data_IF_948163010672
#
_entry.id   IF_948163010672
#
_cell.length_a   1.000
_cell.length_b   1.000
_cell.length_c   1.000
_cell.angle_alpha   90.00
_cell.angle_beta   90.00
_cell.angle_gamma   90.00
#
_symmetry.space_group_name_H-M   'P 1'
#
loop_
_entity.id
_entity.type
_entity.pdbx_description
1 polymer ?
#
# COMPACT_ATOMS: atom_id res chain seq x y z
N UNK A 1 15.21 29.26 4.99
CA UNK A 1 14.44 28.56 5.15
C UNK A 1 14.62 27.52 5.90
N UNK A 2 13.63 27.52 7.19
CA UNK A 2 13.74 26.04 7.99
C UNK A 2 14.42 24.99 7.77
N UNK A 3 15.45 23.94 8.76
CA UNK A 3 15.41 22.44 8.11
C UNK A 3 14.53 22.09 8.35
N UNK A 4 14.25 21.19 7.31
CA UNK A 4 12.98 19.91 7.28
C UNK A 4 13.43 19.18 8.53
N UNK A 5 12.40 18.43 9.32
CA UNK A 5 12.16 17.66 10.13
C UNK A 5 12.22 16.46 9.45
N UNK A 6 12.78 15.19 9.92
CA UNK A 6 12.52 14.00 9.32
C UNK A 6 11.66 13.63 10.00
N UNK A 7 10.29 13.11 9.27
CA UNK A 7 9.22 12.51 10.02
C UNK A 7 9.04 11.31 10.59
N UNK A 8 10.22 10.88 10.66
CA UNK A 8 10.88 8.56 10.87
C UNK A 8 11.16 9.28 12.59
N UNK A 9 11.74 10.61 12.66
CA UNK A 9 12.44 10.73 14.31
C UNK A 9 12.30 11.87 14.65
N UNK A 10 12.05 13.10 14.38
CA UNK A 10 12.49 14.73 14.56
C UNK A 10 13.69 14.99 14.70
N UNK A 11 14.44 14.49 13.84
CA UNK A 11 15.84 14.68 14.13
C UNK A 11 16.11 15.91 12.40
N UNK A 12 16.66 16.29 12.71
CA UNK A 12 17.21 17.88 11.51
C UNK A 12 17.23 17.24 10.33
N UNK A 13 16.49 17.41 9.29
CA UNK A 13 17.23 17.20 7.77
C UNK A 13 18.16 17.81 7.16
N UNK A 14 19.49 17.20 6.78
CA UNK A 14 20.27 18.00 5.71
C UNK A 14 19.46 17.81 3.92
N UNK A 15 20.37 17.35 2.96
CA UNK A 15 20.45 17.26 1.89
C UNK A 15 18.86 16.11 1.74
N UNK A 16 18.70 15.47 2.44
CA UNK A 16 18.04 13.92 2.73
C UNK A 16 16.37 14.63 2.46
N UNK A 17 16.20 14.19 1.02
CA UNK A 17 14.31 13.76 0.87
C UNK A 17 13.69 13.06 1.69
N UNK A 18 12.63 13.35 2.41
CA UNK A 18 11.67 12.37 2.89
C UNK A 18 12.06 12.05 4.34
N UNK A 19 13.12 11.37 4.39
CA UNK A 19 13.37 10.44 5.83
C UNK A 19 15.03 10.24 5.95
N UNK A 20 15.79 10.87 7.30
CA UNK A 20 17.21 10.79 7.58
C UNK A 20 17.76 9.61 7.08
N UNK A 21 18.84 9.45 6.67
CA UNK A 21 19.89 8.33 6.91
C UNK A 21 19.66 6.97 7.43
N UNK A 22 19.31 7.50 9.16
CA UNK A 22 18.84 6.58 9.73
C UNK A 22 17.42 5.64 9.83
N UNK A 23 16.84 6.73 9.98
CA UNK A 23 14.91 6.22 9.36
C UNK A 23 15.24 5.28 8.33
N UNK A 24 15.88 5.61 7.21
CA UNK A 24 16.10 4.70 5.74
C UNK A 24 16.01 3.59 6.28
N UNK A 25 17.56 3.46 7.02
CA UNK A 25 18.57 2.04 7.11
C UNK A 25 16.98 1.35 8.42
N UNK A 26 16.31 2.23 9.12
CA UNK A 26 15.35 1.04 9.71
C UNK A 26 14.51 0.57 9.04
N UNK A 27 14.13 0.56 8.03
CA UNK A 27 13.04 0.51 6.92
C UNK A 27 13.85 -0.71 6.18
N UNK A 28 13.32 -2.30 6.68
CA UNK A 28 14.00 -2.97 6.27
C UNK A 28 12.67 -4.03 5.56
N UNK A 29 12.70 -4.47 4.37
CA UNK A 29 11.67 -4.50 3.51
C UNK A 29 11.33 -6.09 4.16
N UNK A 30 10.58 -6.94 4.51
CA UNK A 30 10.26 -8.55 4.77
C UNK A 30 9.41 -8.99 3.95
N UNK A 31 9.12 -10.08 3.76
CA UNK A 31 8.49 -10.98 3.16
C UNK A 31 7.82 -11.83 4.15
N UNK A 32 6.37 -12.34 4.52
CA UNK A 32 5.63 -12.70 4.68
C UNK A 32 4.99 -13.37 4.57
N UNK A 33 4.93 -15.15 5.01
CA UNK A 33 4.65 -16.08 4.80
C UNK A 33 3.09 -16.73 5.14
N UNK A 34 2.64 -15.68 6.24
CA UNK A 34 1.44 -16.45 7.02
C UNK A 34 0.89 -15.17 7.40
N UNK A 35 -0.26 -14.70 6.78
CA UNK A 35 -0.97 -13.48 6.77
C UNK A 35 -2.36 -13.64 6.51
N UNK A 36 -3.38 -13.28 7.29
CA UNK A 36 -4.74 -13.24 6.93
C UNK A 36 -5.32 -13.53 5.36
N UNK A 37 -4.26 -12.97 4.38
CA UNK A 37 -4.11 -12.64 2.73
C UNK A 37 -4.67 -14.09 1.79
N UNK A 38 -3.84 -14.85 2.97
CA UNK A 38 -3.66 -16.37 2.22
C UNK A 38 -3.02 -17.81 3.31
N UNK A 39 -4.15 -18.24 3.67
CA UNK A 39 -3.88 -19.67 4.71
C UNK A 39 -2.60 -20.64 4.25
N UNK A 40 -2.36 -20.49 3.09
CA UNK A 40 -1.36 -21.74 2.43
C UNK A 40 0.30 -21.27 3.07
N UNK A 41 1.00 -21.55 3.09
CA UNK A 41 2.29 -20.94 3.60
C UNK A 41 3.39 -20.80 2.31
N UNK A 42 3.20 -19.76 1.51
CA UNK A 42 3.83 -18.83 0.60
C UNK A 42 3.88 -17.88 0.56
N UNK A 43 5.46 -17.14 0.77
CA UNK A 43 5.36 -15.82 1.04
C UNK A 43 4.76 -14.62 -0.32
N UNK A 44 4.19 -14.01 0.65
CA UNK A 44 2.51 -13.41 -0.50
C UNK A 44 2.68 -11.73 0.09
N UNK A 45 3.18 -11.32 0.93
CA UNK A 45 3.37 -9.73 1.79
C UNK A 45 4.33 -9.23 1.89
N UNK A 46 4.67 -8.44 1.51
CA UNK A 46 5.58 -7.59 1.28
C UNK A 46 5.47 -6.32 2.34
N UNK A 47 6.03 -6.06 4.07
CA UNK A 47 6.23 -5.17 4.49
C UNK A 47 7.46 -4.19 4.98
N UNK A 48 7.36 -3.05 5.38
CA UNK A 48 8.24 -2.33 6.00
C UNK A 48 8.51 -2.51 7.77
N UNK A 49 7.70 -3.64 8.22
CA UNK A 49 7.80 -3.39 9.49
C UNK A 49 6.03 -3.23 9.60
N UNK A 50 6.01 -3.71 11.67
CA UNK A 50 4.95 -2.97 12.52
C UNK A 50 4.38 -1.74 11.99
N UNK A 51 3.03 -1.42 12.40
CA UNK A 51 2.60 -0.01 12.63
C UNK A 51 3.02 0.54 13.81
N UNK A 52 3.98 0.92 14.21
CA UNK A 52 5.30 1.55 15.60
C UNK A 52 6.31 2.30 15.32
N UNK A 53 6.28 2.89 16.11
CA UNK A 53 7.55 3.95 15.89
C UNK A 53 7.48 4.68 14.87
N UNK A 54 8.86 4.40 13.87
CA UNK A 54 9.43 4.71 12.45
C UNK A 54 8.25 4.82 11.70
N UNK A 55 7.71 3.00 11.28
CA UNK A 55 6.85 3.43 10.03
C UNK A 55 5.26 3.56 10.45
N UNK A 56 4.65 3.75 11.64
CA UNK A 56 3.79 5.09 12.31
C UNK A 56 3.50 6.06 11.86
N UNK A 57 5.28 6.78 12.15
CA UNK A 57 5.65 8.08 12.02
C UNK A 57 4.99 8.66 10.38
N UNK A 58 6.08 7.74 9.57
CA UNK A 58 6.06 7.81 8.53
C UNK A 58 4.66 7.63 7.92
N UNK A 59 3.95 6.74 7.71
CA UNK A 59 2.49 6.52 7.46
C UNK A 59 1.83 7.69 7.22
N UNK A 60 2.06 7.90 8.60
CA UNK A 60 1.34 9.60 9.30
C UNK A 60 1.53 10.51 8.31
N UNK A 61 3.00 10.85 8.16
CA UNK A 61 3.73 11.87 7.26
C UNK A 61 3.28 12.04 5.73
N UNK A 62 3.02 10.49 5.73
CA UNK A 62 2.71 10.17 3.94
C UNK A 62 1.01 10.74 3.75
N UNK A 63 0.11 11.13 4.87
CA UNK A 63 -0.76 11.30 4.53
C UNK A 63 -1.26 13.30 4.05
N UNK A 64 -0.14 13.90 4.44
CA UNK A 64 -0.30 15.42 4.47
C UNK A 64 0.88 15.67 3.01
N UNK A 65 0.96 17.31 3.36
CA UNK A 65 1.25 17.72 1.80
C UNK A 65 2.99 17.67 1.07
N UNK A 66 3.80 16.61 1.94
CA UNK A 66 5.04 15.88 2.10
C UNK A 66 5.08 14.83 1.22
N UNK A 67 3.65 14.46 0.89
CA UNK A 67 3.93 13.03 0.39
C UNK A 67 5.11 12.39 -0.77
N UNK A 68 5.37 13.22 -1.55
CA UNK A 68 6.23 12.58 -3.03
C UNK A 68 7.83 12.44 -2.54
N UNK A 69 8.22 13.09 -1.81
CA UNK A 69 9.83 12.30 -0.97
C UNK A 69 9.72 11.55 -0.72
N UNK A 70 8.52 11.08 0.60
CA UNK A 70 8.02 9.99 1.32
C UNK A 70 7.87 9.11 0.59
N UNK A 71 6.84 9.38 -0.49
CA UNK A 71 6.47 7.87 -1.21
C UNK A 71 7.55 7.54 -2.17
N UNK A 72 8.30 8.57 -2.54
CA UNK A 72 10.12 8.13 -3.29
C UNK A 72 10.84 7.26 -2.48
N UNK A 73 11.00 7.54 -1.12
CA UNK A 73 12.08 6.55 -0.23
C UNK A 73 11.35 5.42 0.66
N UNK A 74 9.80 5.70 0.26
CA UNK A 74 8.92 4.24 0.84
C UNK A 74 8.75 3.18 -0.31
N UNK A 75 8.42 3.77 -1.48
CA UNK A 75 8.32 2.84 -2.45
C UNK A 75 9.40 2.53 -3.33
N UNK A 76 10.81 2.79 -3.17
CA UNK A 76 11.93 2.24 -3.43
C UNK A 76 12.55 1.46 -2.01
N UNK A 77 12.34 1.19 -1.32
CA UNK A 77 12.24 0.63 0.15
C UNK A 77 11.68 -0.80 -0.43
N UNK A 78 10.07 -0.61 -0.41
CA UNK A 78 9.28 -1.14 -0.79
C UNK A 78 9.52 -2.06 -2.11
N UNK A 79 9.78 -1.24 -3.20
CA UNK A 79 10.44 -2.44 -4.27
C UNK A 79 11.17 -3.80 -4.08
N UNK A 80 12.42 -3.06 -3.82
CA UNK A 80 13.97 -3.64 -2.99
C UNK A 80 13.09 -5.71 -2.67
N UNK A 81 11.93 -4.89 -1.80
CA UNK A 81 11.56 -6.32 -0.79
C UNK A 81 10.45 -7.25 -1.78
N UNK A 82 10.52 -6.86 -3.07
CA UNK A 82 9.46 -7.48 -3.76
C UNK A 82 10.44 -8.84 -4.16
N UNK A 83 10.29 -9.82 -4.45
CA UNK A 83 10.82 -11.10 -4.67
C UNK A 83 10.69 -11.01 -6.18
N UNK A 84 11.86 -11.84 -6.90
CA UNK A 84 11.95 -11.27 -8.50
C UNK A 84 10.92 -12.74 -8.98
N UNK A 85 11.28 -13.65 -7.97
CA UNK A 85 10.01 -15.03 -8.68
C UNK A 85 8.57 -14.39 -8.37
N UNK A 86 7.99 -13.79 -7.93
CA UNK A 86 6.43 -13.29 -7.87
C UNK A 86 6.37 -13.19 -9.35
N UNK A 87 7.05 -12.67 -10.49
CA UNK A 87 6.84 -12.45 -11.67
C UNK A 87 5.78 -11.44 -11.84
N UNK A 88 5.61 -10.36 -10.92
CA UNK A 88 4.10 -9.22 -10.84
C UNK A 88 4.44 -8.63 -12.10
N UNK A 89 3.33 -8.97 -12.85
CA UNK A 89 2.63 -8.42 -14.14
C UNK A 89 2.40 -6.53 -14.15
N UNK A 90 1.70 -6.02 -12.80
CA UNK A 90 1.26 -4.84 -12.73
C UNK A 90 0.86 -4.76 -10.80
N UNK A 91 1.58 -3.04 -10.60
CA UNK A 91 1.26 -2.79 -9.08
C UNK A 91 -0.03 -2.25 -9.17
N UNK A 92 -1.39 -2.44 -8.88
CA UNK A 92 -2.54 -1.78 -8.17
C UNK A 92 -2.71 -1.61 -7.20
N UNK A 93 -2.95 0.06 -6.97
CA UNK A 93 -3.02 0.24 -5.70
C UNK A 93 -4.59 0.43 -4.92
N UNK A 94 -4.75 0.22 -4.09
CA UNK A 94 -5.94 0.56 -2.85
C UNK A 94 -6.57 1.47 -3.26
N UNK A 95 -7.70 1.86 -3.53
CA UNK A 95 -8.31 3.16 -3.95
C UNK A 95 -8.47 3.88 -2.11
N UNK A 96 -8.30 5.55 -2.06
CA UNK A 96 -8.41 6.26 -0.95
C UNK A 96 -10.19 5.87 -0.86
N UNK A 97 -10.57 6.31 -0.16
CA UNK A 97 -12.25 6.18 -0.25
C UNK A 97 -12.31 8.31 -0.40
N UNK A 98 -13.68 8.11 -1.10
CA UNK A 98 -14.18 9.43 -1.60
C UNK A 98 -13.66 10.79 -1.02
N UNK A 99 -14.24 10.75 0.32
CA UNK A 99 -14.31 11.83 1.07
C UNK A 99 -12.95 12.25 1.83
N UNK A 100 -11.73 11.16 2.16
CA UNK A 100 -10.52 11.30 2.45
C UNK A 100 -9.35 11.63 1.06
N UNK A 101 -10.18 11.58 -0.17
CA UNK A 101 -9.61 12.00 -1.21
C UNK A 101 -9.85 13.54 -1.30
N UNK A 102 -10.86 13.96 -0.98
CA UNK A 102 -11.27 15.48 -0.67
C UNK A 102 -10.60 16.11 -0.07
N UNK A 103 -10.23 15.39 0.97
CA UNK A 103 -9.54 16.10 2.22
C UNK A 103 -8.22 16.28 1.71
N UNK A 104 -7.35 15.26 1.43
CA UNK A 104 -5.98 15.01 1.13
C UNK A 104 -5.32 15.35 -0.39
N UNK A 105 -6.61 15.45 -1.37
CA UNK A 105 -5.81 15.91 -2.82
C UNK A 105 -5.32 14.73 -3.27
N UNK A 106 -4.91 13.72 -2.89
CA UNK A 106 -4.20 12.66 -3.51
C UNK A 106 -4.20 11.75 -2.99
N UNK A 107 -4.46 10.31 -3.40
CA UNK A 107 -4.33 8.50 -2.91
C UNK A 107 -2.90 8.57 -2.51
N UNK A 108 -2.14 8.27 -1.48
CA UNK A 108 -0.59 7.85 -1.07
C UNK A 108 -0.64 6.16 -1.61
N UNK A 109 -1.42 5.27 -1.71
CA UNK A 109 -1.39 3.77 -2.51
C UNK A 109 -0.71 3.84 -3.82
N UNK A 110 -1.32 4.94 -4.59
CA UNK A 110 -1.07 5.55 -5.92
C UNK A 110 0.08 5.89 -5.97
N UNK A 111 0.47 7.07 -5.41
CA UNK A 111 1.67 7.44 -5.33
C UNK A 111 2.69 6.08 -5.12
N UNK A 112 2.71 5.53 -3.65
CA UNK A 112 3.69 4.59 -3.76
C UNK A 112 3.36 4.03 -4.99
N UNK A 113 2.15 3.18 -5.44
CA UNK A 113 2.52 1.87 -6.64
C UNK A 113 3.07 2.59 -8.07
N UNK A 114 3.47 4.33 -8.24
CA UNK A 114 3.89 4.83 -9.15
C UNK A 114 5.38 4.16 -9.06
N UNK A 115 5.69 4.88 -7.65
CA UNK A 115 6.96 4.77 -7.66
C UNK A 115 7.59 3.34 -7.37
N UNK A 116 6.76 1.99 -7.11
CA UNK A 116 7.37 0.76 -7.00
C UNK A 116 7.39 0.23 -8.49
N UNK A 117 5.66 0.31 -9.18
CA UNK A 117 6.00 0.25 -11.18
C UNK A 117 7.31 0.81 -11.15
N UNK A 118 8.26 1.93 -11.28
CA UNK A 118 9.08 2.35 -12.17
C UNK A 118 10.33 1.81 -11.34
N UNK A 119 10.38 1.28 -10.35
CA UNK A 119 11.57 0.39 -9.82
C UNK A 119 11.80 -0.89 -10.39
N UNK A 120 10.36 -1.16 -10.49
CA UNK A 120 10.08 -2.88 -11.10
C UNK A 120 10.02 -2.93 -12.39
N UNK A 121 10.11 -1.83 -13.20
CA UNK A 121 9.94 -1.75 -14.54
C UNK A 121 8.22 -2.21 -15.42
N UNK A 122 7.36 -2.19 -14.43
CA UNK A 122 5.78 -2.81 -14.34
C UNK A 122 5.02 -1.28 -14.21
N UNK A 123 3.66 -1.30 -15.06
CA UNK A 123 2.65 -0.58 -14.86
C UNK A 123 2.38 -0.35 -13.31
N UNK A 124 1.69 0.89 -13.03
CA UNK A 124 1.20 1.22 -11.37
C UNK A 124 -0.38 1.25 -12.57
N UNK A 125 -1.32 0.41 -12.20
CA UNK A 125 -2.87 1.15 -12.68
C UNK A 125 -4.03 0.76 -11.91
N UNK A 126 -4.72 2.01 -11.70
CA UNK A 126 -5.04 1.95 -10.72
C UNK A 126 -6.40 1.50 -11.22
N UNK A 127 -6.78 0.15 -11.26
CA UNK A 127 -7.78 -0.79 -11.93
C UNK A 127 -8.75 -1.20 -10.91
N UNK A 128 -8.81 -1.25 -9.55
CA UNK A 128 -10.09 -0.65 -8.36
C UNK A 128 -10.57 0.50 -8.27
N UNK A 129 -11.85 0.83 -7.86
CA UNK A 129 -12.65 1.96 -7.64
C UNK A 129 -13.23 1.67 -6.36
N UNK A 130 -13.40 2.17 -5.37
CA UNK A 130 -14.34 2.19 -4.71
C UNK A 130 -15.51 3.23 -5.17
N UNK A 131 -16.98 2.31 -4.92
CA UNK A 131 -18.10 2.97 -5.47
C UNK A 131 -19.37 3.03 -4.46
N UNK A 132 -18.83 2.58 -3.20
CA UNK A 132 -19.86 2.65 -2.23
C UNK A 132 -19.07 3.40 -1.02
N UNK A 133 -18.73 4.48 -0.09
CA UNK A 133 -18.87 4.92 1.19
C UNK A 133 -19.58 3.81 2.35
N UNK A 134 -18.73 3.13 2.68
CA UNK A 134 -18.78 2.16 3.77
C UNK A 134 -17.53 2.59 5.28
N UNK A 135 -19.08 2.92 6.20
CA UNK A 135 -18.89 3.40 7.43
C UNK A 135 -17.99 2.11 7.89
N UNK A 136 -16.53 2.62 8.30
CA UNK A 136 -15.52 2.37 9.40
C UNK A 136 -16.23 2.39 10.87
N UNK A 137 -17.27 1.57 11.35
CA UNK A 137 -17.44 1.81 12.44
C UNK A 137 -16.79 0.49 13.18
N UNK A 138 -15.96 1.16 14.03
CA UNK A 138 -14.65 0.66 14.90
C UNK A 138 -15.58 -0.86 16.22
N UNK A 139 -16.82 -1.07 15.56
CA UNK A 139 -17.54 -1.76 16.63
C UNK A 139 -17.94 -2.97 15.66
N UNK A 140 -17.54 -3.29 14.81
CA UNK A 140 -18.32 -4.45 13.63
C UNK A 140 -17.53 -5.55 14.13
N UNK A 141 -17.63 -6.86 13.86
CA UNK A 141 -17.07 -8.16 14.16
C UNK A 141 -16.21 -8.14 12.81
N UNK A 142 -15.89 -9.20 12.54
CA UNK A 142 -14.82 -9.62 11.32
C UNK A 142 -15.51 -9.84 10.37
N UNK A 143 -16.85 -10.77 10.88
CA UNK A 143 -17.64 -11.29 9.51
C UNK A 143 -18.42 -9.93 9.04
N UNK A 144 -19.02 -8.99 9.88
CA UNK A 144 -19.56 -7.78 9.51
C UNK A 144 -18.59 -6.53 8.96
N UNK A 145 -17.51 -6.73 8.97
CA UNK A 145 -16.42 -6.30 8.39
C UNK A 145 -16.85 -6.50 6.55
N UNK A 146 -16.81 -8.01 6.82
CA UNK A 146 -16.55 -8.26 5.12
C UNK A 146 -18.07 -7.92 4.29
N UNK A 147 -18.75 -8.14 5.07
CA UNK A 147 -20.20 -8.26 4.75
C UNK A 147 -20.57 -6.42 4.51
N UNK A 148 -20.05 -5.55 5.14
CA UNK A 148 -19.72 -4.39 4.28
C UNK A 148 -18.99 -3.73 3.06
N UNK A 149 -18.04 -4.55 3.20
CA UNK A 149 -17.12 -4.09 1.97
C UNK A 149 -17.48 -5.11 0.56
N UNK A 150 -18.53 -6.16 0.52
CA UNK A 150 -18.80 -6.47 -0.55
C UNK A 150 -19.89 -5.54 -0.94
N UNK A 151 -19.27 -5.85 -2.55
CA UNK A 151 -19.75 -5.06 -3.42
C UNK A 151 -19.33 -3.31 -3.32
N UNK A 152 -18.26 -2.68 -2.38
CA UNK A 152 -17.96 -1.18 -2.36
C UNK A 152 -16.87 -1.08 -3.00
N UNK A 153 -16.23 -2.64 -4.09
CA UNK A 153 -15.14 -2.00 -5.12
C UNK A 153 -15.61 -2.93 -6.35
N UNK A 154 -15.19 -2.11 -7.62
CA UNK A 154 -15.52 -2.66 -8.72
C UNK A 154 -14.20 -2.14 -9.44
N UNK A 155 -13.39 -3.72 -10.06
CA UNK A 155 -12.41 -3.53 -10.74
C UNK A 155 -12.64 -3.14 -12.61
N UNK A 156 -11.94 -2.27 -13.44
CA UNK A 156 -11.44 -2.63 -14.68
C UNK A 156 -10.39 -2.70 -14.81
N UNK A 157 -10.26 -3.93 -15.52
CA UNK A 157 -9.35 -4.85 -16.02
C UNK A 157 -8.82 -4.91 -17.19
N UNK A 158 -9.45 -3.59 -18.28
CA UNK A 158 -9.63 -3.59 -19.76
C UNK A 158 -8.13 -3.04 -19.91
N UNK A 159 -6.66 -2.21 -19.15
CA UNK A 159 -5.81 -2.10 -19.29
C UNK A 159 -4.70 -2.49 -17.97
N UNK A 160 -5.31 -3.29 -17.62
CA UNK A 160 -4.10 -4.64 -16.76
C UNK A 160 -3.00 -5.48 -17.54
N UNK A 161 -1.85 -5.86 -17.67
CA UNK A 161 -1.43 -6.97 -17.59
C UNK A 161 -1.58 -7.91 -17.71
N UNK A 162 -1.69 -8.78 -18.43
CA UNK A 162 -1.82 -10.36 -17.96
C UNK A 162 -0.51 -10.65 -17.04
N UNK A 163 -1.00 -11.33 -15.83
CA UNK A 163 -0.10 -11.63 -14.95
C UNK A 163 0.05 -11.38 -13.15
N UNK A 164 0.78 -11.99 -12.66
CA UNK A 164 0.20 -11.67 -11.27
C UNK A 164 -0.16 -10.45 -10.90
N UNK A 165 -0.73 -9.92 -9.69
CA UNK A 165 -1.02 -8.82 -9.63
C UNK A 165 0.07 -8.20 -8.34
N UNK A 166 0.28 -6.82 -8.59
CA UNK A 166 0.76 -6.90 -6.49
C UNK A 166 -0.22 -5.42 -5.88
N UNK A 167 -0.84 -6.23 -5.29
CA UNK A 167 -2.02 -5.08 -4.31
C UNK A 167 -1.07 -4.01 -3.46
N UNK A 168 -1.28 -3.18 -3.43
CA UNK A 168 -0.34 -2.54 -2.88
C UNK A 168 -1.17 -0.86 -1.78
N UNK A 169 -0.74 -1.21 -0.56
CA UNK A 169 -1.63 -0.28 0.48
C UNK A 169 -0.64 0.68 1.47
N UNK A 170 -1.29 1.32 2.23
CA UNK A 170 0.12 2.53 2.94
C UNK A 170 -0.28 1.27 4.30
N UNK A 171 -1.37 0.78 4.69
CA UNK A 171 -1.54 0.04 6.02
C UNK A 171 -2.35 -0.76 5.99
N UNK A 172 -1.82 -1.88 6.44
CA UNK A 172 -2.71 -3.09 6.61
C UNK A 172 -2.99 -3.48 8.10
N UNK A 173 -3.90 -3.06 8.59
CA UNK A 173 -4.68 -4.17 9.83
C UNK A 173 -5.27 -5.12 9.78
N UNK A 174 -6.47 -5.42 9.51
CA UNK A 174 -7.23 -6.75 9.15
C UNK A 174 -6.40 -7.41 8.11
N UNK A 175 -6.45 -6.45 6.81
CA UNK A 175 -5.97 -7.07 5.59
C UNK A 175 -7.71 -6.86 4.81
N UNK A 176 -8.60 -6.63 5.51
CA UNK A 176 -10.30 -6.43 4.68
C UNK A 176 -10.14 -5.77 3.39
N UNK A 177 -9.70 -4.14 3.50
CA UNK A 177 -9.47 -3.60 2.27
C UNK A 177 -8.98 -4.41 1.30
N UNK A 178 -8.05 -4.95 1.09
CA UNK A 178 -6.85 -5.74 0.16
C UNK A 178 -7.87 -6.63 -0.31
N UNK A 179 -8.26 -7.68 0.76
CA UNK A 179 -8.95 -8.66 0.37
C UNK A 179 -10.32 -8.09 -0.48
N UNK A 180 -11.12 -7.39 -0.05
CA UNK A 180 -12.06 -6.76 -1.01
C UNK A 180 -11.63 -6.15 -2.13
N UNK A 181 -10.24 -5.83 -2.23
CA UNK A 181 -9.95 -5.20 -3.63
C UNK A 181 -9.40 -6.38 -4.81
N UNK A 182 -9.20 -7.59 -4.04
CA UNK A 182 -8.39 -8.99 -4.63
C UNK A 182 -10.01 -9.44 -4.83
N UNK A 183 -11.08 -9.31 -4.42
CA UNK A 183 -12.26 -10.44 -4.49
C UNK A 183 -12.81 -9.46 -5.87
N UNK A 184 -12.61 -8.15 -6.09
CA UNK A 184 -13.15 -7.47 -7.26
C UNK A 184 -12.53 -7.76 -8.35
N UNK A 185 -10.80 -7.68 -7.83
CA UNK A 185 -10.15 -8.14 -9.46
C UNK A 185 -10.53 -9.62 -9.76
N UNK A 186 -10.93 -10.13 -8.86
CA UNK A 186 -10.70 -11.62 -8.85
C UNK A 186 -12.15 -11.78 -9.63
N UNK A 187 -13.05 -11.64 -9.34
CA UNK A 187 -14.46 -11.22 -10.48
C UNK A 187 -14.59 -10.97 -11.76
N UNK A 188 -13.49 -10.01 -12.20
CA UNK A 188 -12.66 -9.56 -13.22
C UNK A 188 -11.65 -10.32 -14.17
N UNK A 189 -11.36 -11.20 -13.26
CA UNK A 189 -10.85 -12.32 -13.97
C UNK A 189 -9.35 -12.53 -13.58
N UNK A 190 -9.01 -11.76 -12.88
CA UNK A 190 -7.65 -11.95 -12.22
C UNK A 190 -7.35 -13.15 -11.18
N UNK A 191 -6.25 -14.02 -11.37
CA UNK A 191 -6.53 -14.85 -10.20
C UNK A 191 -5.25 -15.27 -9.63
N UNK A 192 -3.93 -14.12 -9.55
CA UNK A 192 -2.76 -14.26 -8.83
C UNK A 192 -2.59 -12.91 -8.33
N UNK A 193 -2.10 -12.95 -7.39
CA UNK A 193 -2.04 -11.74 -5.80
C UNK A 193 -0.72 -11.56 -5.13
N UNK A 194 -0.34 -10.69 -5.13
CA UNK A 194 0.65 -10.92 -4.27
C UNK A 194 0.35 -9.10 -3.40
N UNK A 195 1.14 -8.60 -2.49
CA UNK A 195 0.61 -7.60 -1.47
C UNK A 195 2.21 -6.89 -1.07
N UNK A 196 1.94 -5.93 -1.09
CA UNK A 196 2.96 -4.64 -0.21
C UNK A 196 2.00 -3.97 0.60
N UNK A 197 2.98 -3.59 1.56
CA UNK A 197 2.28 -2.38 2.79
C UNK A 197 3.67 -1.61 3.27
N UNK A 198 2.96 -0.50 3.77
CA UNK A 198 3.85 0.19 4.14
C UNK A 198 3.93 -0.79 5.84
N UNK A 199 3.21 -0.62 6.38
CA UNK A 199 3.11 -1.12 7.71
C UNK A 199 2.03 -1.60 8.03
N UNK A 200 2.10 -2.85 9.32
CA UNK A 200 0.70 -3.68 9.23
C UNK A 200 0.73 -3.86 10.96
#
# INVERSE_FOLDING_TARGET
MLPRRCPGCDAQLGAEAGLCAACRAALMPRTEWHSPMRPQPEPHLVTLGRYVGTTRRAVRALKYGGAQDLSGVLGTVLARGIPAEWGVASVVPVPLHSGRQRERGFNQSLLLAEVVGRELGIPAVPAVRRIRATTQQAKLHATERSANLAGAFQADVAKLPRGPVLLLDDVMTSGSTLLACRDALTTAGVREFYYAVVAR
#
